data_IF_073523974392
#
_entry.id   IF_073523974392
#
_cell.length_a   1.000
_cell.length_b   1.000
_cell.length_c   1.000
_cell.angle_alpha   90.00
_cell.angle_beta   90.00
_cell.angle_gamma   90.00
#
_symmetry.space_group_name_H-M   'P 1'
#
loop_
_entity.id
_entity.type
_entity.pdbx_description
1 polymer ?
#
# COMPACT_ATOMS: atom_id res chain seq x y z
N UNK A 1 47.09 -67.22 27.54
CA UNK A 1 46.67 -67.39 26.12
C UNK A 1 45.37 -66.98 26.82
N UNK A 2 45.19 -65.78 26.42
CA UNK A 2 43.71 -64.96 26.21
C UNK A 2 43.64 -64.08 24.89
N UNK A 3 42.75 -64.33 24.70
CA UNK A 3 41.81 -63.93 23.02
C UNK A 3 40.90 -63.28 23.43
N UNK A 4 40.86 -62.09 23.01
CA UNK A 4 40.00 -60.94 22.49
C UNK A 4 38.77 -61.54 21.92
N UNK A 5 37.49 -60.69 22.90
CA UNK A 5 36.41 -60.38 22.15
C UNK A 5 35.72 -59.62 22.54
N UNK A 6 35.95 -58.65 21.76
CA UNK A 6 35.61 -57.30 22.23
C UNK A 6 35.20 -56.23 20.42
N UNK A 7 35.49 -57.10 19.95
CA UNK A 7 35.74 -56.16 18.80
C UNK A 7 34.61 -56.32 17.99
N UNK A 8 33.58 -57.40 18.15
CA UNK A 8 32.32 -57.62 17.40
C UNK A 8 31.13 -56.19 17.85
N UNK A 9 30.72 -56.30 19.12
CA UNK A 9 29.68 -55.61 19.33
C UNK A 9 29.72 -54.09 18.74
N UNK A 10 30.92 -53.40 18.57
CA UNK A 10 31.08 -52.44 18.80
C UNK A 10 30.71 -51.54 17.42
N UNK A 11 30.86 -52.63 15.77
CA UNK A 11 30.35 -52.45 14.90
C UNK A 11 28.86 -52.88 14.24
N UNK A 12 28.13 -53.31 15.47
CA UNK A 12 27.01 -53.87 15.07
C UNK A 12 25.96 -52.34 15.80
N UNK A 13 26.57 -51.48 16.65
CA UNK A 13 25.91 -50.39 17.42
C UNK A 13 25.59 -49.41 16.42
N UNK A 14 27.33 -49.10 15.27
CA UNK A 14 27.24 -47.90 14.64
C UNK A 14 26.43 -48.37 13.35
N UNK A 15 25.95 -49.38 13.10
CA UNK A 15 25.18 -49.80 11.81
C UNK A 15 24.12 -49.01 11.88
N UNK A 16 22.81 -49.55 13.18
CA UNK A 16 21.53 -49.63 13.04
C UNK A 16 21.56 -47.61 13.63
N UNK A 17 22.77 -46.87 13.95
CA UNK A 17 22.69 -45.36 14.16
C UNK A 17 22.78 -44.72 13.00
N UNK A 18 23.12 -45.34 11.91
CA UNK A 18 23.27 -44.98 11.06
C UNK A 18 22.19 -44.77 9.58
N UNK A 19 21.52 -46.05 10.10
CA UNK A 19 20.12 -46.67 9.69
C UNK A 19 19.15 -45.73 10.42
N UNK A 20 19.31 -45.38 11.04
CA UNK A 20 17.85 -44.44 11.70
C UNK A 20 17.97 -43.04 11.36
N UNK A 21 19.37 -42.33 11.17
CA UNK A 21 19.42 -40.84 10.70
C UNK A 21 18.81 -41.18 8.89
N UNK A 22 18.99 -42.43 8.39
CA UNK A 22 17.81 -42.14 7.06
C UNK A 22 16.66 -42.09 7.22
N UNK A 23 15.87 -42.29 8.07
CA UNK A 23 14.50 -42.20 8.07
C UNK A 23 13.88 -40.86 8.79
N UNK A 24 14.70 -39.94 8.80
CA UNK A 24 13.95 -38.38 9.10
C UNK A 24 13.67 -37.73 7.93
N UNK A 25 12.89 -38.12 7.60
CA UNK A 25 12.43 -37.55 6.37
C UNK A 25 12.76 -36.30 6.56
N UNK A 26 13.44 -36.00 5.82
CA UNK A 26 13.47 -34.45 5.03
C UNK A 26 12.30 -34.04 4.69
N UNK A 27 11.35 -33.52 5.25
CA UNK A 27 10.36 -32.66 4.87
C UNK A 27 11.18 -31.56 4.19
N UNK A 28 11.57 -31.18 2.74
CA UNK A 28 11.59 -30.41 2.26
C UNK A 28 10.00 -30.16 1.73
N UNK A 29 9.83 -29.26 2.79
CA UNK A 29 8.51 -28.21 2.24
C UNK A 29 9.24 -27.77 1.39
N UNK A 30 8.54 -28.10 0.49
CA UNK A 30 8.23 -27.48 -1.09
C UNK A 30 8.07 -25.91 -0.73
N UNK A 31 8.68 -24.95 -0.63
CA UNK A 31 8.57 -23.90 -0.90
C UNK A 31 7.94 -23.88 -2.31
N UNK A 32 6.43 -23.60 -2.17
CA UNK A 32 5.50 -23.60 -3.02
C UNK A 32 6.49 -22.53 -3.84
N UNK A 33 7.26 -22.16 -4.78
CA UNK A 33 7.05 -21.35 -5.79
C UNK A 33 5.75 -20.97 -6.37
N UNK A 34 5.33 -20.56 -5.67
CA UNK A 34 4.11 -19.81 -6.52
C UNK A 34 4.67 -19.24 -7.54
N UNK A 35 4.97 -19.23 -8.77
CA UNK A 35 5.07 -18.66 -9.75
C UNK A 35 3.91 -17.43 -10.21
N UNK A 36 3.94 -16.72 -9.36
CA UNK A 36 2.51 -15.71 -9.38
C UNK A 36 2.46 -15.05 -10.73
N UNK A 37 1.81 -15.12 -11.80
CA UNK A 37 1.78 -14.67 -13.18
C UNK A 37 1.43 -12.75 -12.63
N UNK A 38 2.58 -11.91 -13.38
CA UNK A 38 2.21 -10.82 -13.03
C UNK A 38 1.10 -10.75 -13.64
N UNK A 39 1.00 -9.32 -13.40
CA UNK A 39 0.35 -7.97 -14.54
C UNK A 39 0.40 -6.90 -14.04
N UNK A 40 -0.36 -6.26 -15.28
CA UNK A 40 0.23 -4.66 -14.72
C UNK A 40 -0.62 -3.52 -14.15
N UNK A 41 0.03 -2.75 -13.83
CA UNK A 41 -0.82 -1.77 -12.97
C UNK A 41 -0.56 -0.78 -13.20
N UNK A 42 -1.65 0.47 -14.38
CA UNK A 42 -1.29 1.87 -14.73
C UNK A 42 -2.02 3.09 -13.64
N UNK A 43 -0.57 3.95 -13.33
CA UNK A 43 -1.07 4.77 -12.17
C UNK A 43 -1.08 5.64 -12.96
N UNK A 44 -2.64 6.36 -13.14
CA UNK A 44 -3.20 7.83 -13.54
C UNK A 44 -2.91 8.52 -12.73
N UNK A 45 -2.22 9.50 -12.44
CA UNK A 45 -1.58 10.84 -11.50
C UNK A 45 -0.29 10.89 -11.85
N UNK A 46 -0.04 11.80 -11.26
CA UNK A 46 1.94 12.30 -11.29
C UNK A 46 2.34 12.59 -9.97
N UNK A 47 3.95 12.85 -9.87
CA UNK A 47 4.38 13.07 -8.70
C UNK A 47 4.34 12.45 -7.41
N UNK A 48 4.43 10.99 -7.66
CA UNK A 48 4.13 10.10 -6.67
C UNK A 48 5.64 9.49 -6.28
N UNK A 49 6.10 9.96 -4.83
CA UNK A 49 7.55 9.76 -4.32
C UNK A 49 7.11 8.13 -3.56
N UNK A 50 6.13 7.93 -3.09
CA UNK A 50 5.54 6.76 -2.34
C UNK A 50 4.04 6.19 -2.30
N UNK A 51 4.26 4.61 -3.11
CA UNK A 51 2.78 4.18 -3.00
C UNK A 51 2.86 2.99 -1.81
N UNK A 52 1.80 3.04 -1.82
CA UNK A 52 1.79 1.33 -0.55
C UNK A 52 0.11 0.86 -0.90
N UNK A 53 0.13 -0.34 -1.18
CA UNK A 53 -0.67 -1.47 -2.27
C UNK A 53 -0.67 -1.88 -0.62
N UNK A 54 -2.05 -2.79 -0.79
CA UNK A 54 -2.07 -4.05 0.25
C UNK A 54 -3.23 -5.23 -1.08
N UNK A 55 -2.42 -6.84 -0.70
CA UNK A 55 -3.27 -7.45 -1.55
C UNK A 55 -4.06 -8.04 -0.49
N UNK A 56 -5.39 -8.36 -1.35
CA UNK A 56 -6.49 -8.75 -0.47
C UNK A 56 -6.63 -10.64 -0.41
N UNK A 57 -6.70 -10.95 0.65
CA UNK A 57 -6.89 -12.43 0.85
C UNK A 57 -5.58 -12.82 1.59
N UNK A 58 -4.04 -11.98 1.63
CA UNK A 58 -3.15 -12.43 2.53
C UNK A 58 -2.58 -11.25 2.66
N UNK A 59 -3.10 -10.38 3.01
CA UNK A 59 -2.53 -8.55 3.35
C UNK A 59 -1.55 -8.75 3.50
N UNK A 60 -0.90 -8.93 2.08
CA UNK A 60 0.74 -8.62 1.76
C UNK A 60 0.60 -7.11 1.19
N UNK A 61 1.57 -6.38 1.70
CA UNK A 61 1.81 -5.15 1.29
C UNK A 61 3.13 -4.80 0.80
N UNK A 62 2.64 -4.41 -0.82
CA UNK A 62 3.86 -3.71 -1.84
C UNK A 62 3.98 -2.54 -1.29
N UNK A 63 5.17 -1.92 -1.26
CA UNK A 63 5.66 -0.72 -1.29
C UNK A 63 6.62 -0.26 -2.85
N UNK A 64 6.00 0.63 -3.47
CA UNK A 64 6.99 1.10 -4.49
C UNK A 64 7.34 2.90 -4.34
N UNK A 65 8.69 3.18 -4.49
CA UNK A 65 9.24 4.39 -3.98
C UNK A 65 9.36 4.77 -5.39
N UNK A 66 9.00 6.33 -5.78
CA UNK A 66 9.20 6.75 -7.08
C UNK A 66 8.63 5.68 -8.17
N UNK A 67 7.51 5.31 -7.92
CA UNK A 67 6.97 4.56 -9.00
C UNK A 67 7.04 4.94 -10.32
N UNK A 68 7.04 3.67 -11.58
CA UNK A 68 6.95 4.76 -12.57
C UNK A 68 5.42 4.23 -13.07
N UNK A 69 5.00 4.68 -14.14
CA UNK A 69 3.66 4.78 -14.71
C UNK A 69 3.25 3.74 -14.81
N UNK A 70 4.03 2.34 -14.91
CA UNK A 70 3.33 1.08 -15.09
C UNK A 70 4.39 0.38 -13.57
N UNK A 71 3.31 -0.53 -13.29
CA UNK A 71 4.59 -1.25 -12.29
C UNK A 71 3.62 -2.96 -12.12
N UNK A 72 4.89 -3.36 -12.38
CA UNK A 72 4.34 -5.07 -12.37
C UNK A 72 3.83 -5.32 -10.85
N UNK A 73 2.84 -6.16 -10.43
CA UNK A 73 2.09 -6.54 -9.28
C UNK A 73 1.95 -8.50 -10.07
N UNK A 74 2.10 -9.05 -8.92
CA UNK A 74 1.58 -10.37 -8.71
C UNK A 74 -0.23 -10.29 -8.62
N UNK A 75 -1.25 -11.10 -9.76
CA UNK A 75 -2.23 -10.87 -10.12
C UNK A 75 -2.90 -10.67 -8.33
N UNK A 76 -4.54 -9.97 -8.46
CA UNK A 76 -5.06 -10.23 -7.56
C UNK A 76 -5.64 -8.62 -7.34
N UNK A 77 -6.45 -8.58 -5.90
CA UNK A 77 -6.84 -7.10 -5.98
C UNK A 77 -6.35 -6.38 -5.06
N UNK A 78 -5.96 -5.44 -5.16
CA UNK A 78 -5.54 -4.34 -4.05
C UNK A 78 -6.24 -3.09 -3.75
N UNK A 79 -5.83 -3.25 -2.98
CA UNK A 79 -6.05 -1.95 -1.85
C UNK A 79 -5.12 -0.67 -1.79
N UNK A 80 -5.58 0.45 -2.01
CA UNK A 80 -4.60 1.76 -1.47
C UNK A 80 -4.27 1.95 -0.22
N UNK A 81 -3.45 1.79 -0.09
CA UNK A 81 -3.43 2.10 1.63
C UNK A 81 -2.84 3.67 2.00
N UNK A 82 -1.75 4.19 1.20
CA UNK A 82 -1.22 5.19 1.66
C UNK A 82 -0.16 5.93 0.12
N UNK A 83 -0.63 7.15 0.09
CA UNK A 83 0.53 7.91 -0.56
C UNK A 83 0.72 8.67 -0.79
N UNK A 84 1.94 8.75 -1.12
CA UNK A 84 2.41 10.21 -0.64
C UNK A 84 3.11 11.12 -2.14
N UNK A 85 3.21 12.50 -2.22
CA UNK A 85 3.23 13.05 -3.12
C UNK A 85 4.52 14.01 -3.06
N UNK A 86 5.03 14.91 -4.12
CA UNK A 86 6.31 15.49 -4.30
C UNK A 86 5.28 16.66 -3.03
N UNK A 87 6.28 17.55 -2.52
CA UNK A 87 5.76 19.11 -1.74
C UNK A 87 4.80 18.28 -0.31
N UNK A 88 5.26 17.44 0.18
CA UNK A 88 4.76 16.56 1.52
C UNK A 88 3.42 16.70 1.57
N UNK A 89 2.81 16.22 -0.03
CA UNK A 89 1.50 15.51 0.73
C UNK A 89 1.11 14.04 0.64
N UNK A 90 0.20 13.71 1.38
CA UNK A 90 -0.09 12.83 1.71
C UNK A 90 -1.72 12.53 1.95
N UNK A 91 -1.85 10.95 1.59
CA UNK A 91 -3.48 10.61 1.83
C UNK A 91 -3.31 9.07 2.55
N UNK A 92 -3.80 8.97 3.70
CA UNK A 92 -4.14 7.47 3.91
C UNK A 92 -5.63 6.93 3.63
N UNK A 93 -5.59 5.99 2.38
CA UNK A 93 -6.63 6.29 1.79
C UNK A 93 -7.34 4.87 2.76
N UNK A 94 -6.69 4.11 3.72
CA UNK A 94 -7.48 3.20 4.82
C UNK A 94 -8.49 3.60 5.83
N UNK A 95 -8.21 5.48 6.10
CA UNK A 95 -9.30 5.95 6.55
C UNK A 95 -10.21 6.39 6.24
N UNK A 96 -10.24 6.50 4.56
CA UNK A 96 -11.23 7.24 3.87
C UNK A 96 -12.58 6.38 3.77
N UNK A 97 -13.84 6.88 3.04
CA UNK A 97 -15.10 6.47 2.76
C UNK A 97 -14.79 5.42 1.76
N UNK A 98 -14.15 6.09 0.62
CA UNK A 98 -13.67 5.02 -0.51
C UNK A 98 -12.59 3.97 -1.01
N UNK A 99 -13.07 3.02 -0.87
CA UNK A 99 -11.53 2.00 -1.18
C UNK A 99 -11.38 2.41 -2.91
N UNK A 100 -9.65 2.90 -3.00
CA UNK A 100 -9.48 2.93 -4.09
C UNK A 100 -8.95 1.41 -4.27
N UNK A 101 -9.73 0.66 -5.29
CA UNK A 101 -9.22 -0.84 -5.53
C UNK A 101 -8.94 -0.87 -7.22
N UNK A 102 -8.07 -2.00 -7.34
CA UNK A 102 -7.34 -2.20 -8.82
C UNK A 102 -7.58 -3.62 -9.18
N UNK A 103 -7.94 -4.33 -9.87
CA UNK A 103 -7.85 -5.87 -9.95
C UNK A 103 -7.07 -6.05 -11.01
N UNK A 104 -5.86 -6.31 -10.85
CA UNK A 104 -4.83 -7.06 -11.44
C UNK A 104 -5.55 -8.54 -12.31
N UNK A 105 -4.67 -8.56 -13.57
CA UNK A 105 -4.72 -9.57 -14.17
C UNK A 105 -3.56 -10.07 -14.98
N UNK A 106 -3.72 -10.81 -15.66
CA UNK A 106 -2.43 -11.48 -16.89
C UNK A 106 -2.68 -10.52 -17.83
N UNK A 107 -4.03 -10.40 -18.40
CA UNK A 107 -4.54 -10.27 -19.58
C UNK A 107 -4.47 -8.69 -19.85
N UNK A 108 -5.31 -8.24 -19.24
CA UNK A 108 -5.09 -6.82 -19.47
C UNK A 108 -4.85 -5.58 -17.90
N UNK A 109 -3.68 -4.43 -18.42
CA UNK A 109 -3.20 -3.83 -17.27
C UNK A 109 -4.86 -2.97 -16.34
N UNK A 110 -4.18 -2.67 -15.15
CA UNK A 110 -5.19 -2.30 -14.51
C UNK A 110 -4.53 -0.93 -14.23
N UNK A 111 -5.95 0.00 -14.27
CA UNK A 111 -5.54 1.35 -14.08
C UNK A 111 -6.36 1.71 -12.30
N UNK A 112 -5.23 2.26 -11.90
CA UNK A 112 -5.12 3.15 -10.40
C UNK A 112 -5.09 4.33 -10.75
N UNK A 113 -6.19 5.43 -10.22
CA UNK A 113 -6.69 7.14 -10.32
C UNK A 113 -5.95 7.32 -9.06
N UNK A 114 -4.59 7.75 -8.74
CA UNK A 114 -4.18 8.70 -7.75
C UNK A 114 -3.12 9.77 -7.90
N UNK A 115 -2.75 10.07 -7.12
CA UNK A 115 -1.71 11.33 -7.26
C UNK A 115 -2.54 12.95 -7.90
N UNK A 116 -1.60 13.41 -8.17
CA UNK A 116 -1.38 15.28 -8.70
C UNK A 116 -1.76 15.18 -10.57
N UNK A 117 -2.88 16.15 -11.17
CA UNK A 117 -2.43 17.47 -10.26
C UNK A 117 -3.59 17.50 -8.99
N UNK A 118 -3.65 18.08 -8.08
CA UNK A 118 -4.33 18.08 -6.97
C UNK A 118 -5.52 19.25 -7.23
N UNK A 119 -6.46 19.08 -7.13
CA UNK A 119 -8.19 19.88 -6.71
C UNK A 119 -8.24 20.33 -5.25
N UNK A 120 -7.86 22.02 -4.96
CA UNK A 120 -8.77 22.12 -4.07
C UNK A 120 -10.50 22.65 -4.18
N UNK A 121 -11.00 22.32 -2.98
CA UNK A 121 -12.30 22.46 -3.14
C UNK A 121 -12.71 22.67 -1.94
N UNK A 122 -14.00 23.41 -1.53
CA UNK A 122 -14.83 23.58 -0.52
C UNK A 122 -16.37 23.04 -0.14
N UNK A 123 -16.36 21.85 0.95
CA UNK A 123 -17.77 21.96 1.46
C UNK A 123 -18.44 22.63 2.30
N UNK A 124 -19.58 23.35 1.51
CA UNK A 124 -20.11 24.45 2.60
C UNK A 124 -21.56 23.33 2.44
N UNK A 125 -21.62 23.47 4.45
CA UNK A 125 -22.67 23.08 5.33
C UNK A 125 -23.27 24.04 6.20
N UNK A 126 -24.67 24.50 5.95
CA UNK A 126 -25.44 24.84 7.16
C UNK A 126 -25.79 24.48 8.53
N UNK A 127 -25.41 24.98 9.21
CA UNK A 127 -25.33 24.47 11.06
C UNK A 127 -26.19 25.53 11.13
N UNK A 128 -27.61 25.64 11.56
CA UNK A 128 -28.25 26.70 12.16
C UNK A 128 -28.32 27.99 11.32
N UNK A 129 -27.45 28.90 12.10
CA UNK A 129 -27.23 30.48 11.78
C UNK A 129 -25.55 30.15 10.92
N UNK A 130 -24.89 29.04 11.21
CA UNK A 130 -23.70 29.03 10.69
C UNK A 130 -23.27 28.33 9.84
N UNK A 131 -22.09 28.69 8.78
CA UNK A 131 -21.77 28.13 7.38
C UNK A 131 -20.41 27.43 7.96
N UNK A 132 -20.51 25.97 7.90
CA UNK A 132 -19.16 25.00 8.22
C UNK A 132 -18.62 24.85 6.60
N UNK A 133 -17.47 25.49 6.62
CA UNK A 133 -17.11 25.44 5.34
C UNK A 133 -15.62 24.37 5.63
N UNK A 134 -15.66 23.32 4.38
CA UNK A 134 -14.61 22.41 4.91
C UNK A 134 -13.74 22.42 3.56
N UNK A 135 -12.31 22.63 3.83
CA UNK A 135 -11.15 22.79 2.67
C UNK A 135 -10.77 20.83 3.07
N UNK A 136 -10.73 20.75 1.13
CA UNK A 136 -10.56 19.32 1.03
C UNK A 136 -9.33 19.51 0.26
N UNK A 137 -8.48 18.89 -0.38
CA UNK A 137 -7.44 18.34 -1.46
C UNK A 137 -7.75 17.43 -2.30
N UNK A 138 -8.11 17.03 -3.55
CA UNK A 138 -8.43 16.18 -3.94
C UNK A 138 -7.62 15.86 -4.71
N UNK A 139 -6.78 14.37 -5.24
CA UNK A 139 -6.14 14.00 -6.46
C UNK A 139 -7.26 13.48 -7.58
N UNK A 140 -6.71 13.00 -8.82
CA UNK A 140 -6.85 12.44 -9.81
C UNK A 140 -8.23 11.39 -9.80
N UNK A 141 -8.01 10.89 -8.21
CA UNK A 141 -9.41 9.83 -8.25
C UNK A 141 -10.04 9.81 -7.30
N UNK A 142 -9.45 11.04 -6.59
CA UNK A 142 -10.87 11.66 -5.61
C UNK A 142 -10.43 11.51 -4.08
N UNK A 143 -8.75 11.03 -3.91
CA UNK A 143 -8.73 10.32 -3.11
C UNK A 143 -7.95 12.14 -2.13
N UNK A 144 -7.94 11.84 -0.64
CA UNK A 144 -7.96 12.94 0.23
C UNK A 144 -6.72 13.25 0.60
N UNK A 145 -6.09 14.35 0.40
CA UNK A 145 -4.69 14.62 0.81
C UNK A 145 -4.56 15.52 1.96
N UNK A 146 -3.60 15.32 2.72
CA UNK A 146 -3.35 16.11 3.79
C UNK A 146 -1.74 16.33 3.44
N UNK A 147 -1.42 17.62 5.09
CA UNK A 147 -0.29 17.83 4.72
C UNK A 147 0.56 19.20 3.54
N UNK A 148 2.00 19.09 3.37
CA UNK A 148 2.36 19.98 2.18
C UNK A 148 3.62 20.69 2.82
N UNK A 149 4.42 21.11 2.01
CA UNK A 149 5.53 21.92 2.93
C UNK A 149 5.05 23.36 2.65
N UNK A 150 4.50 24.22 2.11
CA UNK A 150 3.08 25.37 2.45
C UNK A 150 2.99 25.65 3.77
N UNK A 151 3.44 26.46 4.38
CA UNK A 151 4.16 26.35 5.89
C UNK A 151 2.13 27.32 5.95
N UNK A 152 1.71 28.13 5.19
CA UNK A 152 0.63 28.73 4.95
C UNK A 152 -0.56 27.97 4.82
N UNK A 153 -1.93 28.22 5.71
CA UNK A 153 -3.28 27.49 5.20
C UNK A 153 -3.72 28.22 3.93
N UNK A 154 -4.60 27.85 3.26
CA UNK A 154 -5.39 28.71 2.41
C UNK A 154 -6.25 29.78 3.31
N UNK A 155 -6.35 30.35 2.42
CA UNK A 155 -7.33 31.61 2.16
C UNK A 155 -8.64 31.39 1.63
N UNK A 156 -10.17 32.27 2.20
CA UNK A 156 -11.25 31.92 1.58
C UNK A 156 -11.66 33.86 1.58
N UNK A 157 -12.96 33.74 0.53
CA UNK A 157 -13.05 34.63 0.71
C UNK A 157 -14.79 34.86 0.33
N UNK A 158 -15.64 35.22 0.98
CA UNK A 158 -16.97 35.44 0.71
C UNK A 158 -17.97 36.43 -0.05
N UNK A 159 -18.47 36.00 -0.87
CA UNK A 159 -19.15 37.09 -1.22
C UNK A 159 -20.85 37.56 -1.76
N UNK A 160 -21.24 38.48 -1.85
CA UNK A 160 -22.97 38.78 -1.76
C UNK A 160 -22.95 39.34 -3.30
N UNK A 161 -22.99 38.31 -4.25
CA UNK A 161 -23.69 39.21 -5.45
C UNK A 161 -21.31 39.54 -5.73
N UNK A 162 -21.89 41.06 -6.20
CA UNK A 162 -20.14 41.02 -6.24
C UNK A 162 -19.01 42.06 -5.25
N UNK A 163 -20.10 41.66 -4.04
CA UNK A 163 -19.37 42.71 -2.70
C UNK A 163 -18.82 41.61 -1.69
N UNK A 164 -17.54 41.68 -1.62
CA UNK A 164 -17.01 41.12 -0.72
C UNK A 164 -17.58 40.78 0.94
N UNK A 165 -18.12 40.01 1.84
CA UNK A 165 -18.64 40.11 3.26
C UNK A 165 -17.56 39.76 3.44
N UNK A 166 -16.76 38.54 3.61
CA UNK A 166 -15.86 38.16 4.86
C UNK A 166 -14.41 37.43 3.98
N UNK A 167 -13.16 37.41 4.49
CA UNK A 167 -12.22 36.65 4.36
C UNK A 167 -11.48 36.30 5.23
N UNK A 168 -11.17 35.18 5.27
CA UNK A 168 -10.02 34.63 6.42
C UNK A 168 -9.18 33.46 5.95
N UNK A 169 -8.65 32.83 6.83
CA UNK A 169 -7.89 31.08 6.41
C UNK A 169 -8.40 30.76 6.74
N UNK A 170 -8.07 29.39 6.51
CA UNK A 170 -8.77 28.02 6.93
C UNK A 170 -7.40 27.31 8.04
N UNK A 171 -8.51 27.02 9.59
CA UNK A 171 -7.55 26.71 10.46
C UNK A 171 -7.27 24.88 10.05
N UNK A 172 -6.05 24.60 10.42
CA UNK A 172 -5.77 22.87 10.51
C UNK A 172 -5.51 22.66 11.57
N UNK A 173 -6.74 21.28 11.60
CA UNK A 173 -7.15 21.03 12.64
C UNK A 173 -6.70 19.36 13.02
#
# INVERSE_FOLDING_TARGET
MVLTQTNKLRFVISFATVLLLLHVGINFSEARDQSSTLGELKLEGKSIVRLILRREGDNEREEFRRPEQIIKLPTGKYCLQEVHLEGGYICYASRGPKRHLASVTSDEPATLKIGAPLKQTVKVNRQGRHLVMNYELLGVGGEKYTGGNSGEPPTFTVYRGDKEIASDKFEFG
#
